data_IF_647872040646
#
_entry.id   IF_647872040646
#
_cell.length_a   1.000
_cell.length_b   1.000
_cell.length_c   1.000
_cell.angle_alpha   90.00
_cell.angle_beta   90.00
_cell.angle_gamma   90.00
#
_symmetry.space_group_name_H-M   'P 1'
#
loop_
_entity.id
_entity.type
_entity.pdbx_description
1 polymer ?
#
# COMPACT_ATOMS: atom_id res chain seq x y z
N UNK A 1 -1.03 -29.38 6.45
CA UNK A 1 -1.93 -28.25 6.24
C UNK A 1 -3.31 -28.87 5.89
N UNK A 2 -4.39 -28.33 6.35
CA UNK A 2 -5.82 -28.46 6.31
C UNK A 2 -6.48 -29.29 7.23
N UNK A 3 -5.83 -29.48 8.41
CA UNK A 3 -6.65 -30.30 9.78
C UNK A 3 -7.65 -30.16 10.11
N UNK A 4 -8.56 -28.70 10.23
CA UNK A 4 -9.47 -28.53 10.25
C UNK A 4 -10.74 -29.23 8.73
N UNK A 5 -10.15 -28.85 7.68
CA UNK A 5 -10.51 -29.69 6.70
C UNK A 5 -11.04 -31.35 6.99
N UNK A 6 -9.94 -31.85 7.07
CA UNK A 6 -9.42 -32.91 7.54
C UNK A 6 -10.73 -33.63 8.73
N UNK A 7 -10.41 -32.91 9.41
CA UNK A 7 -11.59 -33.52 10.71
C UNK A 7 -13.15 -33.28 10.61
N UNK A 8 -13.37 -31.95 9.85
CA UNK A 8 -14.67 -31.78 9.26
C UNK A 8 -14.91 -33.06 8.22
N UNK A 9 -14.11 -33.52 7.09
CA UNK A 9 -14.89 -34.58 6.12
C UNK A 9 -14.92 -36.08 7.01
N UNK A 10 -13.98 -35.96 8.11
CA UNK A 10 -14.66 -37.22 9.31
C UNK A 10 -15.96 -37.04 9.80
N UNK A 11 -16.31 -35.48 10.28
CA UNK A 11 -17.54 -35.60 10.98
C UNK A 11 -18.65 -35.98 9.73
N UNK A 12 -18.59 -36.03 8.64
CA UNK A 12 -19.10 -35.47 7.15
C UNK A 12 -19.30 -37.19 7.12
N UNK A 13 -18.76 -37.72 7.41
CA UNK A 13 -18.63 -39.31 7.02
C UNK A 13 -17.74 -40.15 5.78
N UNK A 14 -17.12 -38.79 4.95
CA UNK A 14 -16.42 -39.02 4.08
C UNK A 14 -15.16 -40.03 4.06
N UNK A 15 -15.32 -40.95 2.95
CA UNK A 15 -14.04 -41.69 3.11
C UNK A 15 -13.13 -41.38 2.66
N UNK A 16 -13.01 -40.20 1.55
CA UNK A 16 -12.03 -39.66 0.90
C UNK A 16 -12.42 -38.62 0.47
N UNK A 17 -11.04 -38.03 1.00
CA UNK A 17 -10.82 -36.44 0.26
C UNK A 17 -9.81 -36.09 -0.56
N UNK A 18 -10.21 -35.31 -1.35
CA UNK A 18 -8.85 -34.82 -2.34
C UNK A 18 -7.80 -34.56 -1.63
N UNK A 19 -6.59 -34.78 -1.54
CA UNK A 19 -5.56 -33.89 -1.29
C UNK A 19 -4.33 -34.41 -2.39
N UNK A 20 -3.19 -33.02 -2.14
CA UNK A 20 -2.52 -32.54 -3.04
C UNK A 20 -1.27 -33.39 -1.71
N UNK A 21 -0.59 -34.46 -2.21
CA UNK A 21 0.63 -35.02 -1.67
C UNK A 21 2.04 -34.54 -2.86
N UNK A 22 2.98 -33.88 -1.31
CA UNK A 22 3.80 -33.18 -1.80
C UNK A 22 5.18 -33.90 -1.19
N UNK A 23 6.24 -34.42 -1.23
CA UNK A 23 7.24 -34.49 -0.53
C UNK A 23 8.01 -33.84 0.01
N UNK A 24 8.62 -32.96 1.29
CA UNK A 24 8.71 -32.01 1.78
C UNK A 24 10.19 -32.48 2.87
N UNK A 25 10.78 -31.88 2.80
CA UNK A 25 12.07 -32.62 4.08
C UNK A 25 11.37 -31.52 5.33
N UNK A 26 11.61 -31.74 6.13
CA UNK A 26 11.02 -31.31 7.75
C UNK A 26 11.33 -29.63 7.51
N UNK A 27 12.63 -29.28 7.58
CA UNK A 27 13.09 -27.70 7.23
C UNK A 27 11.71 -26.96 5.77
N UNK A 28 11.69 -27.62 4.59
CA UNK A 28 10.42 -27.17 4.02
C UNK A 28 9.21 -27.47 4.41
N UNK A 29 8.64 -28.25 5.09
CA UNK A 29 7.69 -28.25 5.67
C UNK A 29 7.44 -27.38 7.02
N UNK A 30 8.24 -27.26 7.89
CA UNK A 30 8.22 -25.88 8.54
C UNK A 30 7.88 -24.56 8.18
N UNK A 31 9.00 -24.29 6.74
CA UNK A 31 9.17 -22.79 6.17
C UNK A 31 7.32 -22.65 5.75
N UNK A 32 6.89 -23.74 4.80
CA UNK A 32 5.28 -23.91 4.44
C UNK A 32 4.36 -23.60 5.64
N UNK A 33 4.37 -24.45 6.69
CA UNK A 33 3.93 -23.75 8.10
C UNK A 33 3.71 -22.28 8.57
N UNK A 34 5.11 -21.69 8.66
CA UNK A 34 5.05 -20.69 8.95
C UNK A 34 4.75 -19.60 7.59
N UNK A 35 5.17 -19.46 6.31
CA UNK A 35 4.19 -19.00 5.36
C UNK A 35 3.17 -18.92 5.11
N UNK A 36 2.48 -20.09 5.49
CA UNK A 36 1.00 -19.91 5.61
C UNK A 36 0.36 -19.21 6.52
N UNK A 37 1.02 -19.14 7.72
CA UNK A 37 0.96 -18.66 9.26
C UNK A 37 0.35 -16.96 8.97
N UNK A 38 1.52 -16.56 8.25
CA UNK A 38 2.22 -15.31 7.92
C UNK A 38 0.83 -14.50 6.85
N UNK A 39 0.27 -15.32 5.99
CA UNK A 39 -0.50 -15.58 5.08
C UNK A 39 -2.27 -15.07 5.30
N UNK A 40 -2.39 -15.34 6.88
CA UNK A 40 -3.63 -15.13 7.38
C UNK A 40 -4.02 -13.69 7.84
N UNK A 41 -5.07 -13.21 7.17
CA UNK A 41 -5.95 -11.67 6.84
C UNK A 41 -5.54 -11.00 9.04
N UNK A 42 -5.50 -12.03 9.69
CA UNK A 42 -6.22 -11.31 11.10
C UNK A 42 -5.12 -10.85 11.97
N UNK A 43 -3.81 -11.04 11.37
CA UNK A 43 -2.02 -10.69 12.23
C UNK A 43 -1.75 -9.79 12.28
N UNK A 44 -1.59 -8.99 13.46
CA UNK A 44 -0.97 -7.74 13.82
C UNK A 44 0.46 -7.40 13.12
N UNK A 45 0.66 -6.27 12.89
CA UNK A 45 1.94 -6.20 12.64
C UNK A 45 3.25 -6.84 13.25
N UNK A 46 3.14 -6.98 14.77
CA UNK A 46 4.21 -7.38 15.46
C UNK A 46 3.97 -8.84 15.40
N UNK A 47 3.18 -9.47 15.18
CA UNK A 47 3.01 -11.00 15.09
C UNK A 47 3.40 -11.21 13.66
N UNK A 48 3.13 -10.41 12.54
CA UNK A 48 3.85 -10.86 11.29
C UNK A 48 5.67 -11.02 11.50
N UNK A 49 5.71 -9.23 12.33
CA UNK A 49 7.35 -9.35 12.41
C UNK A 49 7.96 -10.26 13.20
N UNK A 50 7.78 -11.04 14.75
CA UNK A 50 7.77 -12.21 14.99
C UNK A 50 8.33 -13.16 13.94
N UNK A 51 6.94 -13.94 13.24
CA UNK A 51 6.61 -14.34 12.07
C UNK A 51 8.09 -14.91 11.28
N UNK A 52 8.65 -12.91 10.60
CA UNK A 52 9.51 -13.10 9.82
C UNK A 52 10.87 -13.42 10.40
N UNK A 53 11.11 -13.16 11.54
CA UNK A 53 12.07 -13.38 12.59
C UNK A 53 12.85 -14.72 12.88
N UNK A 54 11.07 -15.20 13.16
CA UNK A 54 11.38 -16.43 13.21
C UNK A 54 11.77 -17.41 12.24
N UNK A 55 11.24 -16.89 11.40
CA UNK A 55 11.28 -17.52 9.82
C UNK A 55 13.08 -17.78 9.59
N UNK A 56 13.42 -16.51 9.68
CA UNK A 56 14.60 -16.32 9.21
C UNK A 56 15.82 -16.79 10.27
N UNK A 57 15.50 -17.15 11.66
CA UNK A 57 16.04 -17.79 12.41
C UNK A 57 16.28 -19.41 12.21
N UNK A 58 15.32 -19.90 12.03
CA UNK A 58 14.77 -21.40 11.90
C UNK A 58 14.72 -22.14 10.91
N UNK A 59 14.98 -21.26 9.62
CA UNK A 59 15.62 -21.56 8.32
C UNK A 59 16.62 -20.72 7.79
N UNK A 60 16.86 -20.49 8.36
CA UNK A 60 18.96 -19.58 8.34
C UNK A 60 18.63 -18.47 7.33
N UNK A 61 17.98 -18.18 6.80
CA UNK A 61 17.31 -17.28 5.49
C UNK A 61 17.72 -15.77 5.44
N UNK A 62 18.03 -15.36 4.47
CA UNK A 62 18.47 -13.80 4.73
C UNK A 62 16.76 -12.66 4.42
N UNK A 63 17.29 -11.61 4.50
CA UNK A 63 15.86 -10.52 4.35
C UNK A 63 15.47 -10.76 2.78
N UNK A 64 16.91 -10.76 2.08
CA UNK A 64 16.61 -11.15 0.88
C UNK A 64 15.81 -12.39 -0.37
N UNK A 65 16.07 -13.46 0.72
CA UNK A 65 15.32 -14.91 0.38
C UNK A 65 14.08 -14.97 0.97
N UNK A 66 14.04 -14.48 2.37
CA UNK A 66 12.29 -14.32 2.57
C UNK A 66 11.64 -13.71 1.81
N UNK A 67 11.92 -12.04 1.63
CA UNK A 67 11.36 -11.18 0.98
C UNK A 67 10.51 -12.32 -0.35
N UNK A 68 12.26 -12.62 -0.98
CA UNK A 68 11.40 -13.34 -2.54
C UNK A 68 10.58 -14.47 -2.14
N UNK A 69 10.70 -15.54 -0.92
CA UNK A 69 9.66 -16.40 -0.68
C UNK A 69 8.06 -15.98 -0.11
N UNK A 70 8.25 -14.79 0.84
CA UNK A 70 7.12 -14.22 0.73
C UNK A 70 6.32 -13.15 -0.36
N UNK A 71 6.56 -13.07 -1.05
CA UNK A 71 6.45 -12.09 -2.57
C UNK A 71 6.13 -10.83 -2.31
N UNK A 72 7.17 -10.16 -1.39
CA UNK A 72 7.12 -8.97 -0.74
C UNK A 72 9.04 -8.19 -0.78
N UNK A 73 8.95 -7.17 -1.01
CA UNK A 73 9.75 -6.30 -0.98
C UNK A 73 11.13 -6.86 0.54
N UNK A 74 11.99 -6.80 -0.03
CA UNK A 74 13.42 -7.02 1.51
C UNK A 74 13.01 -5.14 2.18
N UNK A 75 12.78 -4.23 1.75
CA UNK A 75 12.51 -3.30 2.71
C UNK A 75 11.56 -3.19 3.41
N UNK A 76 10.22 -3.86 2.53
CA UNK A 76 8.76 -4.40 3.65
C UNK A 76 9.00 -5.17 5.20
N UNK A 77 10.18 -6.48 4.26
CA UNK A 77 10.87 -7.46 6.07
C UNK A 77 11.78 -6.62 6.86
N UNK A 78 12.35 -5.92 6.03
CA UNK A 78 13.30 -4.99 7.16
C UNK A 78 12.40 -4.29 8.11
N UNK A 79 11.41 -3.27 7.49
CA UNK A 79 10.61 -2.37 8.53
C UNK A 79 9.73 -3.17 9.56
N UNK A 80 9.49 -4.32 8.92
CA UNK A 80 8.44 -4.94 9.94
C UNK A 80 9.45 -5.70 10.99
N UNK A 81 10.90 -6.32 10.51
CA UNK A 81 12.15 -6.46 11.88
C UNK A 81 12.32 -5.37 12.59
N UNK A 82 12.13 -4.51 12.24
CA UNK A 82 12.92 -2.75 12.86
C UNK A 82 11.47 -2.73 14.39
N UNK A 83 10.36 -3.02 13.64
CA UNK A 83 9.34 -2.66 15.07
C UNK A 83 9.97 -3.78 16.55
N UNK A 84 10.31 -4.72 15.99
CA UNK A 84 10.84 -5.55 17.29
C UNK A 84 11.77 -4.99 18.39
N UNK A 85 12.46 -3.93 17.49
CA UNK A 85 13.27 -2.97 18.55
C UNK A 85 13.15 -1.63 18.94
N UNK A 86 11.33 -2.10 18.98
CA UNK A 86 10.12 -0.61 19.26
C UNK A 86 10.35 -1.08 21.12
N UNK A 87 9.91 0.23 21.99
CA UNK A 87 9.64 -0.16 23.68
C UNK A 87 8.29 -0.74 23.29
N UNK A 88 8.45 -1.62 24.26
CA UNK A 88 7.28 -2.56 24.87
C UNK A 88 5.93 -1.58 24.44
N UNK A 89 5.93 -0.75 25.22
CA UNK A 89 4.53 0.03 24.84
C UNK A 89 3.91 0.33 23.79
N UNK A 90 4.98 0.47 23.10
CA UNK A 90 5.41 1.05 21.53
C UNK A 90 4.75 -0.20 20.84
N UNK A 91 5.10 -0.92 20.63
CA UNK A 91 4.49 -2.24 20.37
C UNK A 91 3.05 -2.66 20.31
N UNK A 92 2.46 -2.90 21.80
CA UNK A 92 1.58 -2.91 22.22
C UNK A 92 0.80 -2.19 21.93
N UNK A 93 0.89 -1.17 21.33
CA UNK A 93 -0.01 -0.25 21.13
C UNK A 93 -0.19 -0.44 19.32
N UNK A 94 0.72 -0.83 18.46
CA UNK A 94 0.50 -1.66 17.63
C UNK A 94 -0.33 -2.39 17.49
N UNK A 95 0.22 -3.65 18.24
CA UNK A 95 -0.86 -5.32 18.32
C UNK A 95 -2.34 -4.53 18.57
N UNK A 96 -2.57 -3.39 19.53
CA UNK A 96 -3.72 -3.08 19.90
C UNK A 96 -4.70 -2.36 18.79
N UNK A 97 -4.17 -2.06 17.37
CA UNK A 97 -4.20 -1.24 16.42
C UNK A 97 -4.43 -0.03 16.90
N UNK A 98 -4.13 0.83 18.11
CA UNK A 98 -4.05 2.14 18.28
C UNK A 98 -2.98 2.80 17.35
N UNK A 99 -1.93 2.46 17.05
CA UNK A 99 -1.10 2.93 16.33
C UNK A 99 -0.94 2.20 14.94
N UNK A 100 -0.93 2.95 13.70
CA UNK A 100 -0.64 2.13 12.43
C UNK A 100 0.96 1.49 12.27
N UNK A 101 0.89 0.97 11.44
CA UNK A 101 1.68 0.37 10.96
C UNK A 101 3.02 1.32 10.48
N UNK A 102 2.49 2.66 9.52
CA UNK A 102 3.25 3.62 9.45
C UNK A 102 3.76 4.48 10.72
N UNK A 103 3.22 5.15 11.23
CA UNK A 103 3.69 5.39 12.76
C UNK A 103 4.82 5.07 13.25
N UNK A 104 4.42 3.47 13.29
CA UNK A 104 5.95 2.57 14.19
C UNK A 104 6.62 2.64 12.97
N UNK A 105 6.90 2.55 11.55
CA UNK A 105 7.54 2.06 10.97
C UNK A 105 9.05 3.86 11.16
N UNK A 106 8.23 4.94 11.50
CA UNK A 106 9.04 6.18 11.63
C UNK A 106 9.41 6.35 12.94
N UNK A 107 8.84 5.83 14.32
CA UNK A 107 9.33 5.43 15.43
C UNK A 107 10.69 4.73 15.31
N UNK A 108 10.65 3.53 14.63
CA UNK A 108 11.52 2.25 14.22
C UNK A 108 12.94 3.51 13.58
N UNK A 109 12.97 4.44 12.69
CA UNK A 109 13.60 5.16 12.23
C UNK A 109 14.30 5.88 13.16
N UNK A 110 14.04 5.84 14.27
CA UNK A 110 14.66 6.96 15.59
C UNK A 110 15.99 5.84 16.15
N UNK A 111 17.04 6.12 16.05
CA UNK A 111 18.03 5.53 17.19
C UNK A 111 18.09 5.45 18.55
N UNK A 112 17.14 6.32 19.28
CA UNK A 112 17.01 6.73 20.63
C UNK A 112 15.87 6.21 21.18
N UNK A 113 15.81 5.48 22.05
CA UNK A 113 14.47 5.00 22.96
C UNK A 113 13.80 6.35 23.38
N UNK A 114 14.41 7.49 23.91
CA UNK A 114 14.13 8.85 24.57
C UNK A 114 13.50 9.30 23.46
N UNK A 115 13.67 9.25 22.13
CA UNK A 115 13.46 10.10 21.02
C UNK A 115 11.84 9.43 20.52
N UNK A 116 11.92 8.35 20.73
CA UNK A 116 10.93 7.14 20.70
C UNK A 116 9.31 7.26 21.46
N UNK A 117 9.82 7.47 22.57
CA UNK A 117 8.98 7.47 23.70
C UNK A 117 8.18 8.40 23.50
N UNK A 118 9.02 9.59 23.48
CA UNK A 118 8.89 10.77 23.20
C UNK A 118 7.81 11.78 22.19
N UNK A 119 8.33 10.95 21.31
CA UNK A 119 7.03 11.06 19.61
C UNK A 119 5.76 10.22 20.01
N UNK A 120 6.01 8.98 20.42
CA UNK A 120 5.01 8.17 21.18
C UNK A 120 4.01 8.62 21.49
N UNK A 121 4.48 9.72 22.57
CA UNK A 121 3.24 10.31 23.24
C UNK A 121 3.00 11.67 22.98
N UNK A 122 3.70 11.77 21.63
CA UNK A 122 2.75 13.53 20.89
C UNK A 122 2.18 12.73 19.72
N UNK A 123 2.17 11.64 19.62
CA UNK A 123 1.40 10.63 18.41
C UNK A 123 -0.08 10.76 19.06
N UNK A 124 0.26 10.30 20.15
CA UNK A 124 -1.15 9.43 20.51
C UNK A 124 -2.04 11.21 21.90
N UNK A 125 -1.28 12.07 22.18
CA UNK A 125 -1.67 13.08 22.95
C UNK A 125 -2.55 14.21 21.61
N UNK A 126 -1.92 14.51 20.59
CA UNK A 126 -2.16 14.98 19.19
C UNK A 126 -3.18 14.59 17.90
N UNK A 127 -2.70 13.31 18.15
CA UNK A 127 -3.83 12.56 17.47
C UNK A 127 -2.84 12.73 15.81
N UNK A 128 -1.75 13.11 16.14
CA UNK A 128 -0.64 13.14 14.65
C UNK A 128 -0.75 11.75 13.64
N UNK A 129 -1.37 12.63 12.42
CA UNK A 129 -0.61 11.33 11.62
C UNK A 129 0.17 11.14 10.85
N UNK A 130 0.83 10.15 10.17
CA UNK A 130 1.59 9.82 9.66
C UNK A 130 3.06 10.70 8.86
N UNK A 131 1.81 11.76 8.24
CA UNK A 131 3.46 12.54 7.98
C UNK A 131 3.65 13.75 8.21
N UNK A 132 2.70 14.18 9.62
CA UNK A 132 2.99 14.65 10.59
C UNK A 132 4.28 14.18 11.57
N UNK A 133 3.51 12.99 11.89
CA UNK A 133 4.97 12.19 12.42
C UNK A 133 6.73 12.05 11.54
N UNK A 134 5.97 11.94 10.29
CA UNK A 134 7.26 12.19 9.77
C UNK A 134 8.01 13.66 9.67
N UNK A 135 7.90 14.44 10.00
CA UNK A 135 8.11 15.51 10.38
C UNK A 135 8.63 16.13 11.46
N UNK A 136 8.09 15.65 12.45
CA UNK A 136 8.31 15.66 13.90
C UNK A 136 9.61 14.93 13.98
N UNK A 137 9.32 13.76 13.85
CA UNK A 137 10.48 12.83 13.75
C UNK A 137 12.04 13.20 12.98
N UNK A 138 11.72 13.98 12.29
CA UNK A 138 12.54 14.96 11.04
C UNK A 138 13.27 16.17 12.23
N UNK A 139 12.57 17.09 12.25
CA UNK A 139 12.72 18.07 13.41
C UNK A 139 14.05 17.24 14.11
N UNK A 140 13.30 16.17 15.40
CA UNK A 140 14.25 15.69 16.71
C UNK A 140 15.55 15.13 16.02
N UNK A 141 15.38 15.00 14.71
CA UNK A 141 16.96 14.71 14.05
C UNK A 141 17.91 15.48 14.03
N UNK A 142 17.18 17.07 13.88
CA UNK A 142 18.16 18.05 13.33
C UNK A 142 17.74 17.88 12.22
N UNK A 143 17.28 16.93 11.42
CA UNK A 143 17.58 17.30 9.42
C UNK A 143 16.25 17.82 9.07
N UNK A 144 16.65 19.41 8.70
CA UNK A 144 16.03 20.31 8.18
C UNK A 144 14.95 19.07 7.37
N UNK A 145 13.46 19.44 7.35
CA UNK A 145 12.47 18.80 6.15
C UNK A 145 13.29 19.33 5.29
N UNK A 146 13.68 18.23 4.24
CA UNK A 146 13.89 18.09 3.22
C UNK A 146 12.65 18.22 2.25
N UNK A 147 12.40 19.83 1.95
CA UNK A 147 10.83 19.80 0.75
C UNK A 147 11.48 19.03 -0.46
N UNK A 148 11.14 18.03 -0.41
CA UNK A 148 10.98 16.91 -1.67
C UNK A 148 9.82 18.24 -2.12
N UNK A 149 10.33 19.44 -2.63
CA UNK A 149 9.72 19.29 -3.89
C UNK A 149 9.96 18.45 -4.81
N UNK A 150 8.33 18.08 -4.90
CA UNK A 150 8.53 17.40 -6.01
C UNK A 150 8.57 18.40 -6.95
N UNK A 151 10.00 18.12 -7.46
CA UNK A 151 10.08 18.72 -9.08
C UNK A 151 9.12 18.55 -9.85
N UNK A 152 8.16 19.16 -9.98
CA UNK A 152 7.54 18.82 -11.40
C UNK A 152 8.57 19.05 -12.18
N UNK A 153 8.49 17.83 -12.95
CA UNK A 153 9.57 17.78 -14.48
C UNK A 153 8.89 19.05 -15.07
N UNK A 154 9.46 20.32 -15.29
CA UNK A 154 9.47 21.34 -15.80
C UNK A 154 8.45 20.99 -17.12
N UNK A 155 7.45 20.97 -17.03
CA UNK A 155 6.36 20.57 -17.86
C UNK A 155 6.66 20.80 -19.61
N UNK A 156 7.37 19.80 -20.55
CA UNK A 156 8.00 20.31 -21.96
C UNK A 156 7.03 21.38 -21.98
N UNK A 157 7.72 22.56 -23.07
CA UNK A 157 6.73 23.65 -23.42
C UNK A 157 5.60 22.94 -24.33
N UNK A 158 5.68 21.92 -25.27
CA UNK A 158 4.43 21.00 -25.74
C UNK A 158 3.46 20.47 -24.70
N UNK A 159 3.98 20.24 -23.53
CA UNK A 159 3.05 20.29 -22.64
C UNK A 159 1.99 21.26 -21.78
N UNK A 160 2.90 22.22 -21.84
CA UNK A 160 2.58 24.01 -21.74
C UNK A 160 1.17 24.10 -22.32
N UNK A 161 1.62 24.25 -23.73
CA UNK A 161 0.69 24.88 -24.45
C UNK A 161 -0.82 23.84 -24.58
N UNK A 162 -0.53 22.12 -24.48
CA UNK A 162 -1.66 21.46 -24.85
C UNK A 162 -2.23 21.61 -23.07
N UNK A 163 -1.76 21.81 -22.48
CA UNK A 163 -2.21 21.98 -20.80
C UNK A 163 -3.41 23.54 -20.79
N UNK A 164 -2.94 24.29 -21.89
CA UNK A 164 -3.18 25.62 -22.03
C UNK A 164 -4.22 25.61 -22.55
N UNK A 165 -4.25 24.74 -23.99
CA UNK A 165 -5.23 24.54 -24.86
C UNK A 165 -6.74 23.33 -24.15
N UNK A 166 -6.39 22.96 -23.27
CA UNK A 166 -7.28 21.87 -22.66
C UNK A 166 -8.03 22.69 -21.33
N UNK A 167 -7.11 23.64 -21.21
CA UNK A 167 -7.82 24.77 -19.92
C UNK A 167 -9.14 25.77 -21.04
N UNK A 168 -8.94 26.17 -21.80
CA UNK A 168 -9.72 27.30 -22.83
C UNK A 168 -10.31 26.11 -23.07
N UNK A 169 -10.62 25.31 -23.43
CA UNK A 169 -11.71 24.23 -24.12
C UNK A 169 -12.86 23.92 -23.06
N UNK A 170 -12.24 23.70 -21.70
CA UNK A 170 -13.22 23.31 -20.43
C UNK A 170 -13.39 24.48 -19.53
N UNK A 171 -13.50 26.03 -20.30
CA UNK A 171 -13.43 27.00 -19.66
C UNK A 171 -14.39 27.09 -18.26
N UNK A 172 -14.45 26.78 -17.17
CA UNK A 172 -15.48 26.77 -15.99
C UNK A 172 -15.17 24.66 -14.85
N UNK A 173 -13.97 24.40 -15.67
CA UNK A 173 -13.75 23.14 -14.61
C UNK A 173 -12.17 23.26 -14.21
N UNK A 174 -11.78 22.77 -13.04
CA UNK A 174 -10.61 22.70 -12.48
C UNK A 174 -10.04 21.71 -13.15
N UNK A 175 -9.10 20.98 -14.01
CA UNK A 175 -8.70 20.54 -14.74
C UNK A 175 -7.26 20.28 -13.94
N UNK A 176 -6.99 19.24 -13.80
CA UNK A 176 -5.47 19.17 -12.63
C UNK A 176 -4.71 18.16 -13.44
N UNK A 177 -4.39 18.34 -14.39
CA UNK A 177 -3.37 17.24 -15.46
C UNK A 177 -2.11 17.08 -15.01
N UNK A 178 -1.88 16.27 -14.36
CA UNK A 178 -0.75 15.50 -14.01
C UNK A 178 0.29 14.70 -14.96
N UNK A 179 1.38 14.78 -15.67
CA UNK A 179 2.17 14.36 -15.96
C UNK A 179 2.80 13.05 -14.45
N UNK A 180 2.56 11.74 -15.89
CA UNK A 180 3.61 10.35 -15.41
C UNK A 180 5.00 11.33 -15.72
N UNK A 181 6.23 10.62 -14.90
CA UNK A 181 7.48 10.75 -14.76
C UNK A 181 8.06 10.31 -16.15
N UNK A 182 7.51 9.57 -16.99
CA UNK A 182 7.67 8.89 -18.44
C UNK A 182 7.20 9.97 -19.82
N UNK A 183 6.40 11.07 -18.91
CA UNK A 183 5.96 12.03 -19.92
C UNK A 183 4.56 11.80 -20.65
N UNK A 184 4.28 11.10 -20.55
CA UNK A 184 3.00 10.46 -21.06
C UNK A 184 1.55 10.69 -20.11
N UNK A 185 0.85 10.95 -20.87
CA UNK A 185 -0.86 11.50 -19.71
C UNK A 185 -1.35 10.34 -19.78
N UNK A 186 -2.10 10.30 -18.00
CA UNK A 186 -2.61 9.47 -17.55
C UNK A 186 -4.07 9.05 -18.43
N UNK A 187 -3.54 7.94 -19.01
CA UNK A 187 -4.57 7.01 -19.74
C UNK A 187 -6.44 7.44 -19.41
N UNK A 188 -6.31 6.98 -17.77
CA UNK A 188 -7.72 7.55 -16.96
C UNK A 188 -8.47 8.47 -17.80
N UNK A 189 -7.38 9.56 -17.51
CA UNK A 189 -7.94 11.47 -18.14
C UNK A 189 -8.44 10.96 -19.95
N UNK A 190 -7.66 10.52 -20.30
CA UNK A 190 -7.99 9.71 -21.72
C UNK A 190 -8.88 9.65 -22.37
N UNK A 191 -9.25 8.12 -21.72
CA UNK A 191 -10.72 7.72 -21.56
C UNK A 191 -11.70 8.06 -20.93
N UNK A 192 -11.36 8.92 -20.22
CA UNK A 192 -13.33 9.60 -19.53
C UNK A 192 -13.46 10.96 -20.70
N UNK A 193 -12.28 11.71 -21.35
CA UNK A 193 -12.71 12.71 -22.37
C UNK A 193 -12.98 11.93 -23.79
N UNK A 194 -12.77 10.35 -23.87
CA UNK A 194 -13.03 10.07 -25.01
C UNK A 194 -14.82 9.82 -24.80
N UNK A 195 -15.04 9.23 -23.90
CA UNK A 195 -16.11 8.85 -23.49
C UNK A 195 -17.33 10.18 -23.31
N UNK A 196 -16.64 10.93 -23.17
CA UNK A 196 -17.39 12.24 -22.82
C UNK A 196 -17.63 13.46 -24.28
N UNK A 197 -16.46 13.12 -25.04
CA UNK A 197 -16.72 13.41 -26.34
C UNK A 197 -17.95 13.10 -27.37
N UNK A 198 -17.59 11.55 -27.22
CA UNK A 198 -19.00 10.48 -27.67
C UNK A 198 -20.44 10.79 -27.01
N UNK A 199 -20.37 11.28 -26.12
CA UNK A 199 -21.55 11.55 -25.52
C UNK A 199 -21.90 12.93 -25.92
N UNK A 200 -21.11 14.08 -25.83
CA UNK A 200 -21.36 15.37 -26.62
C UNK A 200 -22.04 15.14 -27.95
N UNK A 201 -21.19 14.57 -28.64
CA UNK A 201 -21.52 14.48 -30.38
C UNK A 201 -23.12 13.55 -30.45
N UNK A 202 -23.70 12.58 -29.60
CA UNK A 202 -24.59 12.18 -29.69
C UNK A 202 -25.67 12.73 -29.35
N UNK A 203 -25.31 13.71 -28.12
CA UNK A 203 -26.23 14.75 -27.58
C UNK A 203 -26.93 15.73 -28.66
N UNK A 204 -25.53 16.39 -29.53
CA UNK A 204 -25.86 17.26 -30.86
C UNK A 204 -26.68 16.65 -31.67
N UNK A 205 -26.53 15.50 -32.07
CA UNK A 205 -26.92 14.58 -32.99
C UNK A 205 -28.37 14.75 -33.01
N UNK A 206 -29.09 14.15 -31.74
CA UNK A 206 -30.18 14.15 -31.44
C UNK A 206 -30.81 15.39 -31.28
N UNK A 207 -30.55 16.63 -30.96
CA UNK A 207 -30.77 17.90 -31.24
C UNK A 207 -30.76 18.29 -32.42
N UNK A 208 -29.95 18.20 -33.66
CA UNK A 208 -30.34 18.31 -34.93
C UNK A 208 -31.21 17.38 -35.83
N UNK A 209 -32.02 16.17 -34.93
CA UNK A 209 -32.79 15.56 -35.58
C UNK A 209 -34.43 15.87 -35.23
N UNK A 210 -34.37 16.93 -34.22
CA UNK A 210 -36.00 17.36 -33.78
C UNK A 210 -36.55 18.28 -34.57
N UNK A 211 -35.81 19.10 -35.70
CA UNK A 211 -36.93 20.12 -36.27
C UNK A 211 -37.25 19.38 -37.58
N UNK A 212 -37.64 18.29 -37.83
CA UNK A 212 -38.63 18.38 -38.89
C UNK A 212 -40.09 18.00 -38.75
N UNK A 213 -40.76 19.00 -38.63
CA UNK A 213 -42.55 19.11 -38.01
C UNK A 213 -42.67 18.74 -39.44
N UNK A 214 -43.69 17.27 -39.87
CA UNK A 214 -44.31 17.45 -41.19
C UNK A 214 -45.51 18.58 -41.04
N UNK A 215 -44.98 19.46 -42.64
CA UNK A 215 -46.33 20.52 -43.24
C UNK A 215 -46.93 19.04 -43.74
N UNK A 216 -48.66 19.19 -43.38
CA UNK A 216 -49.61 19.26 -44.29
C UNK A 216 -49.56 19.72 -45.71
#
# INVERSE_FOLDING_TARGET
SGERRFRASQLAGLDQVPAYVREANDQEMLEMALVENIQREDLDAIEVAISFRRLMEECSLTQEELASRVGKQRSTISNYIRLLGLPALVQQSVAAGHLSFGHARVLAGLQETKNQKALYQRIIGKGLNVRQTEREASEMLGRKPSKKTVKGAALSLQMQTMRAHLRSRFAGRTLDVKAREDGELDDRLCRHLDRRARDADALSAASAGAHRLPRC
#
